data_IF_550082798738
#
_entry.id   IF_550082798738
#
_cell.length_a   1.000
_cell.length_b   1.000
_cell.length_c   1.000
_cell.angle_alpha   90.00
_cell.angle_beta   90.00
_cell.angle_gamma   90.00
#
_symmetry.space_group_name_H-M   'P 1'
#
loop_
_entity.id
_entity.type
_entity.pdbx_description
1 polymer ?
#
# COMPACT_ATOMS: atom_id res chain seq x y z
N UNK A 1 -53.63 17.89 79.97
CA UNK A 1 -54.14 17.77 78.71
C UNK A 1 -54.13 18.93 77.66
N UNK A 2 -54.07 18.74 76.82
CA UNK A 2 -54.91 19.51 76.15
C UNK A 2 -53.20 20.16 74.91
N UNK A 3 -53.47 19.95 73.81
CA UNK A 3 -53.54 20.21 72.32
C UNK A 3 -52.13 21.01 71.99
N UNK A 4 -51.57 20.41 70.64
CA UNK A 4 -51.25 21.42 69.55
C UNK A 4 -51.73 21.56 68.36
N UNK A 5 -51.20 23.28 68.30
CA UNK A 5 -52.00 23.31 66.45
C UNK A 5 -50.87 23.69 65.57
N UNK A 6 -50.43 22.89 64.02
CA UNK A 6 -49.96 23.25 63.48
C UNK A 6 -49.80 23.95 62.06
N UNK A 7 -48.79 24.59 61.53
CA UNK A 7 -49.23 25.45 60.53
C UNK A 7 -47.56 25.81 59.79
N UNK A 8 -47.39 25.45 58.98
CA UNK A 8 -48.02 25.37 57.19
C UNK A 8 -46.70 24.84 56.31
N UNK A 9 -47.05 24.70 54.73
CA UNK A 9 -46.57 24.58 54.03
C UNK A 9 -46.45 25.36 53.11
N UNK A 10 -44.92 25.92 52.83
CA UNK A 10 -44.79 27.15 51.35
C UNK A 10 -42.99 26.48 50.86
N UNK A 11 -42.18 26.13 51.19
CA UNK A 11 -41.52 25.69 50.64
C UNK A 11 -40.99 24.73 49.33
N UNK A 12 -42.08 23.71 50.08
CA UNK A 12 -41.95 22.05 49.19
C UNK A 12 -42.43 22.44 47.80
N UNK A 13 -43.16 23.41 47.09
CA UNK A 13 -43.74 23.53 45.87
C UNK A 13 -42.97 24.10 44.49
N UNK A 14 -41.89 24.91 45.47
CA UNK A 14 -40.94 25.59 44.75
C UNK A 14 -39.77 24.65 44.06
N UNK A 15 -39.31 24.15 45.09
CA UNK A 15 -37.91 22.82 44.99
C UNK A 15 -38.53 21.72 43.86
N UNK A 16 -39.39 21.32 44.24
CA UNK A 16 -39.99 19.95 43.21
C UNK A 16 -40.40 20.68 41.55
N UNK A 17 -40.50 22.01 41.82
CA UNK A 17 -40.88 22.55 40.39
C UNK A 17 -39.28 22.60 39.76
N UNK A 18 -38.35 22.76 40.16
CA UNK A 18 -37.10 23.10 39.97
C UNK A 18 -36.20 21.27 39.40
N UNK A 19 -36.66 20.89 40.59
CA UNK A 19 -36.46 19.29 40.01
C UNK A 19 -36.98 19.12 39.03
N UNK A 20 -37.67 18.95 38.25
CA UNK A 20 -38.64 18.40 37.59
C UNK A 20 -38.25 18.83 36.29
N UNK A 21 -37.71 20.28 36.21
CA UNK A 21 -37.16 20.83 35.08
C UNK A 21 -35.79 20.33 35.32
N UNK A 22 -34.94 20.37 36.22
CA UNK A 22 -33.82 19.81 35.91
C UNK A 22 -33.35 17.74 35.39
N UNK A 23 -34.46 17.27 35.71
CA UNK A 23 -34.73 15.93 35.06
C UNK A 23 -35.15 15.59 34.10
N UNK A 24 -36.24 16.87 33.41
CA UNK A 24 -36.50 16.50 32.02
C UNK A 24 -35.15 17.40 30.94
N UNK A 25 -34.20 18.26 31.24
CA UNK A 25 -33.35 18.43 30.63
C UNK A 25 -32.05 17.38 30.68
N UNK A 26 -31.84 16.90 31.88
CA UNK A 26 -30.71 15.58 31.94
C UNK A 26 -31.56 14.77 30.98
N UNK A 27 -33.26 14.19 30.14
CA UNK A 27 -33.68 12.94 30.19
C UNK A 27 -33.47 13.40 28.31
N UNK A 28 -33.78 14.97 28.11
CA UNK A 28 -33.73 15.24 26.67
C UNK A 28 -32.55 15.36 26.29
N UNK A 29 -31.05 15.18 26.67
CA UNK A 29 -29.59 14.81 26.36
C UNK A 29 -29.32 13.81 26.36
N UNK A 30 -30.10 13.09 27.78
CA UNK A 30 -29.50 11.68 27.14
C UNK A 30 -30.25 11.21 25.55
N UNK A 31 -31.16 11.35 25.17
CA UNK A 31 -32.20 10.68 24.19
C UNK A 31 -31.25 11.39 22.13
N UNK A 32 -30.78 12.53 22.60
CA UNK A 32 -29.85 12.92 21.55
C UNK A 32 -28.80 12.33 21.89
N UNK A 33 -27.81 12.38 22.29
CA UNK A 33 -26.68 11.09 22.42
C UNK A 33 -26.61 9.92 22.73
N UNK A 34 -27.80 9.05 22.88
CA UNK A 34 -28.49 7.69 22.68
C UNK A 34 -28.28 7.83 20.91
N UNK A 35 -28.88 8.39 20.21
CA UNK A 35 -29.51 8.63 18.38
C UNK A 35 -27.81 8.87 18.00
N UNK A 36 -27.23 9.86 17.98
CA UNK A 36 -25.96 10.06 17.68
C UNK A 36 -25.10 8.77 17.81
N UNK A 37 -24.93 8.36 18.82
CA UNK A 37 -23.67 7.16 19.19
C UNK A 37 -24.14 5.77 18.78
N UNK A 38 -25.76 5.44 18.57
CA UNK A 38 -26.47 4.16 17.82
C UNK A 38 -26.10 4.40 16.60
N UNK A 39 -26.30 5.48 15.62
CA UNK A 39 -26.17 5.82 14.21
C UNK A 39 -24.73 5.77 14.08
N UNK A 40 -23.62 6.08 14.33
CA UNK A 40 -22.36 6.41 14.12
C UNK A 40 -21.57 4.64 14.85
N UNK A 41 -22.43 4.21 15.55
CA UNK A 41 -21.80 2.91 16.21
C UNK A 41 -22.06 1.83 14.64
N UNK A 42 -23.49 2.02 13.89
CA UNK A 42 -24.27 1.46 13.50
C UNK A 42 -23.55 1.71 11.76
N UNK A 43 -23.11 3.64 11.34
CA UNK A 43 -22.23 3.27 10.53
C UNK A 43 -20.87 2.55 10.62
N UNK A 44 -20.12 2.96 11.81
CA UNK A 44 -18.93 2.59 12.37
C UNK A 44 -19.17 0.54 11.60
N UNK A 45 -19.64 -0.08 12.14
CA UNK A 45 -20.04 -1.43 12.10
C UNK A 45 -20.87 -1.96 10.28
N UNK A 46 -21.24 -0.92 9.87
CA UNK A 46 -21.59 -1.23 8.30
C UNK A 46 -20.46 -0.94 7.69
N UNK A 47 -19.16 -0.15 7.80
CA UNK A 47 -18.42 0.07 7.04
C UNK A 47 -17.32 -1.36 7.65
N UNK A 48 -17.60 -1.75 9.10
CA UNK A 48 -16.25 -2.91 9.04
C UNK A 48 -17.48 -4.35 8.31
N UNK A 49 -18.39 -4.16 8.49
CA UNK A 49 -19.10 -5.44 7.58
C UNK A 49 -19.06 -5.63 6.09
N UNK A 50 -18.71 -3.82 5.71
CA UNK A 50 -18.09 -4.14 4.20
C UNK A 50 -16.89 -4.11 3.96
N UNK A 51 -15.87 -3.30 4.83
CA UNK A 51 -14.70 -4.04 4.71
C UNK A 51 -14.57 -5.81 4.85
N UNK A 52 -14.94 -6.61 5.79
CA UNK A 52 -14.82 -8.04 6.21
C UNK A 52 -15.01 -8.09 4.92
N UNK A 53 -16.25 -7.83 4.30
CA UNK A 53 -17.35 -8.32 2.94
C UNK A 53 -16.32 -8.49 1.76
N UNK A 54 -15.64 -7.25 1.30
CA UNK A 54 -14.66 -6.82 0.29
C UNK A 54 -13.44 -7.70 0.46
N UNK A 55 -13.03 -7.62 1.48
CA UNK A 55 -11.98 -8.43 1.98
C UNK A 55 -12.15 -10.06 1.66
N UNK A 56 -12.98 -10.26 2.49
CA UNK A 56 -13.17 -11.99 2.07
C UNK A 56 -13.12 -12.29 0.99
N UNK A 57 -13.90 -11.27 0.11
CA UNK A 57 -14.02 -11.35 -1.37
C UNK A 57 -12.77 -11.77 -2.56
N UNK A 58 -11.58 -11.04 -1.67
CA UNK A 58 -10.39 -10.66 -1.85
C UNK A 58 -9.47 -11.94 -1.62
N UNK A 59 -9.74 -12.26 -0.66
CA UNK A 59 -8.91 -13.42 -0.03
C UNK A 59 -9.56 -14.97 -1.07
N UNK A 60 -10.52 -14.60 -1.10
CA UNK A 60 -11.27 -15.90 -1.93
C UNK A 60 -10.96 -15.56 -3.59
N UNK A 61 -10.96 -14.76 -4.17
CA UNK A 61 -10.32 -14.33 -5.78
C UNK A 61 -8.70 -15.25 -5.63
N UNK A 62 -8.19 -14.29 -4.28
CA UNK A 62 -6.75 -15.54 -4.58
C UNK A 62 -6.45 -16.64 -4.01
N UNK A 63 -7.28 -17.20 -3.46
CA UNK A 63 -7.01 -18.50 -2.69
C UNK A 63 -7.23 -19.54 -3.79
N UNK A 64 -7.59 -19.58 -4.99
CA UNK A 64 -7.39 -20.50 -5.93
C UNK A 64 -6.00 -20.78 -6.98
N UNK A 65 -4.99 -21.59 -5.99
CA UNK A 65 -4.48 -22.44 -6.43
C UNK A 65 -4.34 -24.09 -5.53
N UNK A 66 -4.44 -24.61 -6.36
CA UNK A 66 -4.71 -26.29 -6.40
C UNK A 66 -5.27 -27.38 -6.90
N UNK A 67 -4.82 -27.27 -7.99
CA UNK A 67 -5.52 -28.44 -9.12
C UNK A 67 -4.69 -28.30 -10.86
N UNK A 68 -4.31 -29.49 -11.21
CA UNK A 68 -3.51 -29.10 -12.45
C UNK A 68 -4.02 -29.40 -13.67
N UNK A 69 -3.59 -28.16 -14.37
CA UNK A 69 -4.62 -28.15 -16.34
C UNK A 69 -5.39 -28.48 -16.74
N UNK A 70 -6.37 -28.17 -16.61
CA UNK A 70 -6.89 -28.18 -18.48
C UNK A 70 -7.65 -27.18 -18.99
N UNK A 71 -7.56 -26.73 -20.27
CA UNK A 71 -7.19 -25.38 -20.85
C UNK A 71 -8.94 -25.05 -21.05
N UNK A 72 -8.81 -24.14 -21.01
CA UNK A 72 -9.47 -23.13 -22.03
C UNK A 72 -9.55 -21.40 -21.76
N UNK A 73 -8.97 -20.59 -23.22
CA UNK A 73 -8.87 -19.33 -22.99
C UNK A 73 -10.72 -18.90 -22.90
N UNK A 74 -9.94 -17.75 -22.16
CA UNK A 74 -11.61 -16.61 -22.00
C UNK A 74 -11.19 -15.57 -21.93
N UNK A 75 -11.58 -14.39 -22.58
CA UNK A 75 -10.86 -13.23 -22.06
C UNK A 75 -11.98 -12.56 -21.16
N UNK A 76 -11.40 -11.53 -20.07
CA UNK A 76 -12.05 -10.26 -19.43
C UNK A 76 -11.75 -10.68 -17.75
N UNK A 77 -10.66 -10.97 -17.45
CA UNK A 77 -10.69 -9.85 -16.42
C UNK A 77 -10.97 -8.31 -16.61
N UNK A 78 -11.87 -7.40 -16.57
CA UNK A 78 -12.69 -6.41 -16.32
C UNK A 78 -11.04 -5.49 -15.86
N UNK A 79 -10.44 -4.92 -17.23
CA UNK A 79 -10.11 -3.44 -17.12
C UNK A 79 -10.58 -2.70 -16.59
N UNK A 80 -10.60 -2.17 -15.14
CA UNK A 80 -11.67 -1.39 -14.46
C UNK A 80 -10.68 0.11 -15.16
N UNK A 81 -11.62 0.82 -15.98
CA UNK A 81 -10.95 2.28 -16.99
C UNK A 81 -10.42 2.77 -15.61
N UNK A 82 -8.89 3.08 -15.70
CA UNK A 82 -8.78 3.79 -14.66
C UNK A 82 -9.30 5.17 -14.75
N UNK A 83 -10.48 5.93 -14.96
CA UNK A 83 -10.79 6.94 -14.89
C UNK A 83 -11.97 6.37 -13.55
N UNK A 84 -12.38 5.03 -13.62
CA UNK A 84 -13.23 4.59 -13.01
C UNK A 84 -12.80 4.55 -11.51
N UNK A 85 -11.36 4.45 -11.12
CA UNK A 85 -10.64 3.86 -10.45
C UNK A 85 -10.90 5.30 -9.13
N UNK A 86 -10.58 6.10 -9.64
CA UNK A 86 -10.25 7.62 -9.00
C UNK A 86 -11.73 7.89 -8.78
N UNK A 87 -12.90 7.50 -9.10
CA UNK A 87 -13.89 8.09 -8.86
C UNK A 87 -15.13 7.19 -7.83
N UNK A 88 -13.90 5.97 -6.99
CA UNK A 88 -14.45 5.18 -6.12
C UNK A 88 -14.24 6.31 -4.71
N UNK A 89 -15.17 6.39 -3.70
CA UNK A 89 -15.18 7.13 -2.69
C UNK A 89 -14.40 6.59 -1.84
N UNK A 90 -13.91 5.44 -2.04
CA UNK A 90 -12.61 5.07 -1.31
C UNK A 90 -11.66 5.20 -1.25
N UNK A 91 -10.98 4.63 -2.72
CA UNK A 91 -9.81 4.97 -3.07
C UNK A 91 -9.38 6.34 -3.24
N UNK A 92 -10.29 7.47 -3.80
CA UNK A 92 -10.29 8.37 -3.49
C UNK A 92 -9.69 8.97 -2.20
N UNK A 93 -10.48 8.43 -1.13
CA UNK A 93 -10.36 9.48 -0.05
C UNK A 93 -9.03 8.23 0.36
N UNK A 94 -8.50 7.19 -0.26
CA UNK A 94 -7.10 6.75 0.23
C UNK A 94 -5.85 7.50 -0.03
N UNK A 95 -6.30 8.11 -0.98
CA UNK A 95 -5.53 8.90 -2.09
C UNK A 95 -5.22 10.49 -2.07
N UNK A 96 -6.23 10.98 -1.32
CA UNK A 96 -6.66 12.32 -1.16
C UNK A 96 -5.36 13.11 -0.72
N UNK A 97 -4.42 12.42 -0.04
CA UNK A 97 -3.11 13.75 -0.30
C UNK A 97 -2.18 13.93 -1.00
N UNK A 98 -1.98 12.50 -1.83
CA UNK A 98 -1.41 12.43 -3.47
C UNK A 98 -2.38 13.41 -4.37
N UNK A 99 -3.44 13.06 -4.49
CA UNK A 99 -4.61 14.15 -5.43
C UNK A 99 -4.47 15.85 -4.87
N UNK A 100 -3.98 15.66 -3.50
CA UNK A 100 -3.85 17.50 -2.99
C UNK A 100 -2.27 17.85 -3.59
N UNK A 101 -1.36 17.12 -3.74
CA UNK A 101 0.06 17.50 -3.86
C UNK A 101 0.13 17.32 -5.78
N UNK A 102 -0.50 16.55 -6.45
CA UNK A 102 -0.16 16.44 -7.86
C UNK A 102 -1.11 16.58 -8.69
N UNK A 103 -1.95 17.20 -8.45
CA UNK A 103 -3.67 16.96 -8.73
C UNK A 103 -3.84 16.21 -9.54
N UNK A 104 -5.25 16.21 -9.97
CA UNK A 104 -6.44 15.02 -10.25
C UNK A 104 -5.77 14.14 -11.58
N UNK A 105 -4.95 15.04 -12.46
CA UNK A 105 -4.66 14.57 -13.93
C UNK A 105 -3.30 13.69 -13.41
N UNK A 106 -2.77 14.46 -13.05
CA UNK A 106 -1.17 13.16 -12.50
C UNK A 106 -1.66 12.55 -11.29
N UNK A 107 -2.22 12.54 -10.71
CA UNK A 107 -2.87 11.10 -10.34
C UNK A 107 -3.18 10.32 -10.44
N UNK A 108 -4.38 10.39 -11.70
CA UNK A 108 -4.45 9.47 -13.01
C UNK A 108 -3.35 8.50 -13.58
N UNK A 109 -2.46 9.84 -14.21
CA UNK A 109 -1.33 9.07 -14.43
C UNK A 109 -0.33 8.16 -13.95
N UNK A 110 -0.36 8.57 -12.33
CA UNK A 110 -0.17 7.20 -11.39
C UNK A 110 -0.80 6.03 -11.42
N UNK A 111 -1.81 6.13 -11.43
CA UNK A 111 -2.53 5.17 -10.82
C UNK A 111 -2.32 4.20 -12.60
N UNK A 112 -2.85 5.06 -13.39
CA UNK A 112 -2.35 4.18 -15.20
C UNK A 112 -1.29 3.21 -15.02
N UNK A 113 -0.23 3.84 -14.23
CA UNK A 113 1.17 3.44 -14.86
C UNK A 113 1.82 1.94 -14.28
N UNK A 114 2.32 1.49 -15.11
CA UNK A 114 2.75 0.31 -15.23
C UNK A 114 4.20 0.03 -14.64
N UNK A 115 4.96 -0.50 -13.24
CA UNK A 115 6.79 -0.52 -12.72
C UNK A 115 6.73 -1.66 -12.70
N UNK A 116 7.94 -2.17 -13.02
CA UNK A 116 8.81 -3.04 -12.69
C UNK A 116 9.34 -3.14 -11.79
N UNK A 117 9.71 -3.74 -10.89
CA UNK A 117 10.70 -3.76 -9.81
C UNK A 117 11.84 -4.61 -9.24
N UNK A 118 12.50 -5.20 -9.81
CA UNK A 118 13.70 -6.47 -9.89
C UNK A 118 14.51 -6.12 -8.66
N UNK A 119 14.96 -6.93 -7.64
CA UNK A 119 15.60 -7.29 -6.53
C UNK A 119 14.67 -6.49 -5.47
N UNK A 120 13.96 -7.15 -4.62
CA UNK A 120 12.89 -6.93 -3.50
C UNK A 120 13.66 -7.20 -2.02
N UNK A 121 15.11 -6.84 -1.83
CA UNK A 121 15.87 -6.45 -1.09
C UNK A 121 15.20 -5.22 0.13
N UNK A 122 16.50 -4.56 0.97
CA UNK A 122 16.45 -3.43 1.42
C UNK A 122 15.92 -1.92 0.21
N UNK A 123 16.15 -2.07 -0.69
CA UNK A 123 16.20 -1.23 -1.22
C UNK A 123 14.56 -1.02 -2.28
N UNK A 124 14.50 -2.11 -3.01
CA UNK A 124 13.65 -2.05 -3.51
C UNK A 124 12.23 -3.06 -3.14
N UNK A 125 12.32 -3.43 -1.82
CA UNK A 125 11.15 -3.77 -0.87
C UNK A 125 10.33 -2.33 -0.47
N UNK A 126 11.42 -1.01 -0.19
CA UNK A 126 10.51 0.17 -0.25
C UNK A 126 10.05 0.55 -1.02
N UNK A 127 10.93 0.80 -1.92
CA UNK A 127 10.56 1.16 -3.73
C UNK A 127 9.27 0.98 -3.71
N UNK A 128 9.34 -0.67 -4.30
CA UNK A 128 7.70 -1.08 -4.30
C UNK A 128 6.18 -0.61 -3.28
N UNK A 129 6.73 -0.78 -2.14
CA UNK A 129 5.79 -0.08 -1.03
C UNK A 129 5.48 1.26 -1.14
N UNK A 130 6.55 2.01 -1.32
CA UNK A 130 5.79 3.53 -1.60
C UNK A 130 5.59 4.11 -3.39
N UNK A 131 5.68 2.86 -4.04
CA UNK A 131 5.04 2.87 -5.32
C UNK A 131 3.40 2.35 -5.07
N UNK A 132 3.24 1.16 -4.65
CA UNK A 132 1.79 0.93 -3.98
C UNK A 132 1.29 2.86 -3.35
N UNK A 133 1.75 3.14 -2.18
CA UNK A 133 1.09 3.38 -1.98
C UNK A 133 0.84 5.15 -2.51
N UNK A 134 1.85 5.47 -3.43
CA UNK A 134 1.69 6.38 -4.30
C UNK A 134 0.33 6.27 -5.29
N UNK A 135 -0.37 4.90 -5.23
CA UNK A 135 -0.89 4.65 -6.13
C UNK A 135 -0.98 4.57 -7.33
N UNK A 136 0.41 3.10 -7.71
CA UNK A 136 0.62 2.54 -8.89
C UNK A 136 -0.76 1.78 -9.28
N UNK A 137 -1.18 1.61 -10.32
CA UNK A 137 -1.95 0.68 -10.49
C UNK A 137 -1.55 -0.99 -11.04
N UNK A 138 -0.39 -0.90 -11.48
CA UNK A 138 0.62 -2.24 -11.81
C UNK A 138 1.93 -2.19 -11.02
N UNK A 139 2.36 -3.04 -10.66
CA UNK A 139 3.45 -3.34 -9.89
C UNK A 139 3.61 -5.39 -10.51
N UNK A 140 4.84 -4.87 -11.23
CA UNK A 140 5.47 -6.37 -11.43
C UNK A 140 6.98 -6.37 -10.09
N UNK A 141 6.73 -7.68 -9.77
CA UNK A 141 7.85 -7.63 -8.16
C UNK A 141 8.26 -9.12 -8.52
N UNK A 142 9.62 -8.65 -9.04
CA UNK A 142 11.31 -10.27 -9.27
C UNK A 142 11.87 -9.79 -8.30
N UNK A 143 12.44 -11.31 -7.51
CA UNK A 143 13.50 -11.49 -7.10
C UNK A 143 13.31 -12.89 -6.49
N UNK A 144 14.23 -13.72 -6.79
CA UNK A 144 14.35 -15.06 -6.45
C UNK A 144 14.66 -15.40 -4.72
N UNK A 145 15.18 -14.12 -4.10
CA UNK A 145 15.55 -14.71 -2.46
C UNK A 145 14.20 -14.83 -1.93
N UNK A 146 14.45 -15.78 -0.44
CA UNK A 146 13.60 -15.72 0.39
C UNK A 146 13.80 -14.52 1.79
N UNK A 147 12.80 -14.76 2.35
CA UNK A 147 12.87 -13.64 3.16
C UNK A 147 14.10 -14.27 4.67
N UNK A 148 15.45 -13.69 4.74
CA UNK A 148 16.12 -14.23 6.39
C UNK A 148 16.06 -13.19 7.47
N UNK A 149 16.21 -13.72 8.55
CA UNK A 149 15.97 -13.39 9.57
C UNK A 149 16.90 -11.73 9.69
N UNK A 150 18.18 -11.66 8.79
CA UNK A 150 18.91 -10.73 8.22
C UNK A 150 18.57 -9.57 8.03
N UNK A 151 17.12 -10.05 6.53
CA UNK A 151 16.60 -9.71 5.93
C UNK A 151 15.72 -8.27 6.67
N UNK A 152 15.41 -8.70 8.10
CA UNK A 152 14.55 -8.05 9.04
C UNK A 152 15.21 -6.40 9.60
N UNK A 153 16.09 -6.52 9.01
CA UNK A 153 16.72 -5.44 9.51
C UNK A 153 16.50 -4.16 8.56
N UNK A 154 15.94 -4.38 7.08
CA UNK A 154 16.13 -3.35 6.28
C UNK A 154 14.89 -3.74 5.46
N UNK A 155 14.18 -4.54 4.83
CA UNK A 155 13.05 -5.08 4.38
C UNK A 155 12.08 -4.22 5.05
N UNK A 156 11.15 -3.65 4.19
CA UNK A 156 10.26 -3.18 4.00
C UNK A 156 8.74 -3.30 5.20
N UNK A 157 8.23 -4.58 5.04
CA UNK A 157 7.06 -5.12 5.32
C UNK A 157 7.24 -6.47 6.03
N UNK A 158 8.56 -7.04 5.81
CA UNK A 158 8.47 -8.06 6.34
C UNK A 158 8.72 -8.72 7.54
N UNK A 159 8.36 -9.20 8.49
CA UNK A 159 8.18 -9.63 9.92
C UNK A 159 9.00 -11.08 10.56
N UNK A 160 9.07 -11.61 11.58
CA UNK A 160 9.63 -12.89 12.25
C UNK A 160 8.42 -14.15 11.22
N UNK A 161 7.39 -13.93 10.85
CA UNK A 161 6.48 -14.58 10.50
C UNK A 161 6.71 -15.17 9.02
N UNK A 162 7.16 -14.21 8.68
CA UNK A 162 7.82 -13.98 7.06
C UNK A 162 9.18 -14.93 6.74
N UNK A 163 9.77 -15.36 7.38
CA UNK A 163 11.47 -16.16 7.08
C UNK A 163 10.88 -17.46 6.56
N UNK A 164 11.67 -17.49 5.15
CA UNK A 164 11.37 -18.80 4.59
C UNK A 164 10.59 -18.21 3.57
N UNK A 165 9.58 -17.06 3.39
CA UNK A 165 8.84 -17.31 2.27
C UNK A 165 9.59 -16.11 1.55
N UNK A 166 9.14 -16.61 -0.03
CA UNK A 166 10.25 -15.49 -1.36
C UNK A 166 9.51 -14.26 -1.23
N UNK A 167 10.70 -13.14 -1.01
CA UNK A 167 10.47 -11.81 -0.87
C UNK A 167 9.37 -10.78 -1.69
N UNK A 168 9.04 -11.70 -3.30
CA UNK A 168 8.21 -11.01 -3.66
C UNK A 168 6.77 -11.71 -3.35
N UNK A 169 6.68 -13.00 -2.81
CA UNK A 169 4.81 -13.36 -2.35
C UNK A 169 4.93 -12.64 -0.55
N UNK A 170 6.03 -12.11 -0.64
CA UNK A 170 5.85 -11.43 1.05
C UNK A 170 5.24 -10.14 1.00
N UNK A 171 5.99 -9.38 -0.39
CA UNK A 171 5.17 -8.02 -0.49
C UNK A 171 3.94 -8.27 -1.25
N UNK A 172 3.89 -9.04 -2.01
CA UNK A 172 2.46 -9.43 -2.81
C UNK A 172 1.32 -9.38 -1.61
N UNK A 173 1.65 -10.61 -0.69
CA UNK A 173 0.77 -10.63 0.41
C UNK A 173 0.17 -9.35 1.18
N UNK A 174 0.91 -8.54 1.83
CA UNK A 174 1.59 -7.19 2.37
C UNK A 174 0.51 -6.02 1.40
N UNK A 175 1.01 -6.06 0.30
CA UNK A 175 0.33 -4.71 -0.73
C UNK A 175 -1.41 -5.40 -0.73
N UNK A 176 -1.73 -6.37 -1.38
CA UNK A 176 -2.63 -6.99 -1.34
C UNK A 176 -3.80 -6.23 -0.45
N UNK A 177 -3.09 -5.83 1.25
CA UNK A 177 -4.29 -5.58 1.87
C UNK A 177 -3.93 -4.17 2.26
N UNK A 178 -3.15 -3.18 1.78
CA UNK A 178 -3.26 -1.69 1.66
C UNK A 178 -3.50 -1.35 0.63
N UNK A 179 -3.71 -1.76 -1.02
CA UNK A 179 -3.75 -1.38 -2.01
C UNK A 179 -4.21 -1.78 -3.13
N UNK A 180 -5.74 -3.30 -2.47
CA UNK A 180 -6.32 -4.00 -3.50
C UNK A 180 -6.66 -3.84 -4.91
N UNK A 181 -6.44 -2.65 -4.84
CA UNK A 181 -7.41 -2.22 -6.91
C UNK A 181 -6.05 -2.68 -7.37
N UNK A 182 -4.71 -2.50 -6.91
CA UNK A 182 -3.54 -2.28 -7.41
C UNK A 182 -3.36 -3.57 -8.59
N UNK A 183 -2.92 -4.23 -9.50
CA UNK A 183 -2.77 -5.06 -10.03
C UNK A 183 -1.01 -5.82 -9.82
N UNK A 184 -1.12 -6.68 -9.13
CA UNK A 184 0.52 -7.01 -8.69
C UNK A 184 0.75 -8.98 -9.01
N UNK A 185 1.61 -8.85 -9.52
CA UNK A 185 2.00 -9.94 -10.03
C UNK A 185 3.54 -9.99 -9.36
N UNK A 186 3.83 -11.30 -8.79
CA UNK A 186 4.69 -11.39 -8.24
C UNK A 186 5.42 -12.93 -8.87
N UNK A 187 6.82 -12.79 -9.29
CA UNK A 187 7.56 -13.83 -9.82
C UNK A 187 9.02 -13.90 -8.73
N UNK A 188 8.78 -15.44 -8.83
CA UNK A 188 10.41 -15.66 -7.85
C UNK A 188 10.89 -16.55 -8.63
N UNK A 189 11.54 -15.37 -9.53
CA UNK A 189 12.82 -15.61 -10.00
C UNK A 189 14.24 -14.85 -10.25
N UNK A 190 15.38 -15.16 -10.72
CA UNK A 190 16.15 -14.24 -10.94
C UNK A 190 16.43 -13.55 -12.20
N UNK A 191 16.79 -12.50 -12.57
CA UNK A 191 16.94 -11.57 -13.56
C UNK A 191 17.91 -12.62 -14.73
N UNK A 192 17.59 -12.51 -15.77
CA UNK A 192 18.98 -13.16 -16.79
C UNK A 192 18.20 -12.79 -17.73
N UNK A 193 19.01 -13.28 -19.05
CA UNK A 193 18.51 -13.12 -20.53
C UNK A 193 17.50 -14.01 -21.10
N UNK A 194 17.10 -15.11 -20.19
CA UNK A 194 16.42 -16.07 -20.63
C UNK A 194 14.90 -15.46 -20.19
N UNK A 195 14.65 -15.50 -19.01
CA UNK A 195 13.92 -14.35 -18.36
C UNK A 195 13.45 -12.80 -19.14
N UNK A 196 14.62 -12.25 -19.49
CA UNK A 196 14.51 -10.36 -19.79
C UNK A 196 13.29 -10.22 -20.51
N UNK A 197 12.43 -11.09 -21.86
CA UNK A 197 11.15 -11.03 -22.59
C UNK A 197 10.05 -11.12 -21.68
N UNK A 198 9.71 -11.97 -20.61
CA UNK A 198 8.97 -11.75 -20.06
C UNK A 198 8.88 -10.65 -18.75
N UNK A 199 10.47 -10.85 -18.68
CA UNK A 199 10.07 -9.74 -17.49
C UNK A 199 10.25 -8.08 -17.62
N UNK A 200 10.43 -7.84 -18.43
CA UNK A 200 10.15 -6.48 -19.61
C UNK A 200 9.15 -6.39 -20.39
N UNK A 201 8.41 -7.41 -20.54
CA UNK A 201 7.08 -7.49 -21.40
C UNK A 201 6.16 -6.35 -21.18
N UNK A 202 4.87 -5.84 -21.79
CA UNK A 202 4.10 -5.01 -21.79
C UNK A 202 4.44 -2.92 -21.14
N UNK A 203 5.34 -3.20 -22.23
CA UNK A 203 6.43 -1.61 -21.98
C UNK A 203 5.56 -0.92 -20.86
N UNK A 204 6.56 -0.90 -19.53
CA UNK A 204 6.39 -0.58 -18.60
C UNK A 204 6.96 0.94 -18.83
N UNK A 205 6.18 1.70 -17.67
CA UNK A 205 6.58 3.40 -17.65
C UNK A 205 7.99 3.32 -16.82
N UNK A 206 8.28 2.67 -15.86
CA UNK A 206 10.13 2.75 -15.09
C UNK A 206 9.77 1.12 -15.07
N UNK A 207 11.20 0.78 -15.21
CA UNK A 207 11.94 -0.11 -14.32
C UNK A 207 12.49 0.03 -13.29
N UNK A 208 12.71 -0.44 -12.34
CA UNK A 208 13.48 0.05 -10.79
C UNK A 208 14.77 -1.24 -10.41
N UNK A 209 15.59 -0.68 -11.07
CA UNK A 209 16.74 -2.04 -10.70
C UNK A 209 17.34 -2.16 -9.56
N UNK A 210 16.94 -2.55 -8.54
CA UNK A 210 17.28 -2.51 -6.93
C UNK A 210 18.34 -3.98 -6.98
N UNK A 211 19.31 -4.76 -8.10
CA UNK A 211 19.77 -5.77 -7.95
C UNK A 211 20.93 -5.50 -7.35
N UNK A 212 21.74 -6.26 -6.18
CA UNK A 212 23.02 -6.17 -5.66
C UNK A 212 24.56 -6.75 -6.37
N UNK A 213 23.85 -7.84 -7.12
CA UNK A 213 24.76 -8.56 -8.45
C UNK A 213 25.07 -7.68 -9.50
N UNK A 214 26.05 -7.63 -9.38
CA UNK A 214 27.14 -6.62 -10.46
C UNK A 214 26.59 -7.11 -12.34
N UNK A 215 26.94 -8.63 -12.49
CA UNK A 215 26.16 -9.13 -13.87
C UNK A 215 25.20 -9.12 -13.65
N UNK A 216 23.83 -9.14 -13.09
CA UNK A 216 22.56 -9.30 -13.05
C UNK A 216 22.17 -7.78 -13.31
N UNK A 217 22.73 -6.96 -12.67
CA UNK A 217 22.75 -5.56 -12.80
C UNK A 217 23.03 -4.66 -14.00
N UNK A 218 23.92 -5.18 -14.68
CA UNK A 218 24.70 -4.85 -16.16
C UNK A 218 23.76 -5.22 -17.12
N UNK A 219 23.37 -6.72 -17.04
CA UNK A 219 22.30 -7.24 -18.17
C UNK A 219 21.03 -6.26 -17.62
N UNK A 220 20.42 -6.10 -16.55
CA UNK A 220 19.42 -5.13 -17.22
C UNK A 220 19.52 -3.81 -17.25
N UNK A 221 20.56 -2.96 -17.08
CA UNK A 221 20.46 -2.34 -17.69
C UNK A 221 20.41 -2.11 -18.93
N UNK A 222 21.25 -2.69 -19.23
CA UNK A 222 22.05 -3.06 -20.98
C UNK A 222 20.52 -3.20 -21.68
N UNK A 223 19.97 -4.57 -20.97
CA UNK A 223 18.64 -4.74 -21.46
C UNK A 223 17.75 -3.43 -21.73
N UNK A 224 17.54 -2.82 -20.81
CA UNK A 224 16.53 -1.37 -20.68
C UNK A 224 17.07 -0.27 -22.13
N UNK A 225 17.96 -0.09 -21.86
CA UNK A 225 18.64 0.79 -23.27
C UNK A 225 18.32 0.02 -24.15
N UNK A 226 18.69 -0.94 -24.86
CA UNK A 226 18.50 -2.08 -26.00
C UNK A 226 16.93 -1.41 -25.97
N UNK A 227 15.99 -1.62 -25.60
CA UNK A 227 14.56 -1.58 -25.39
C UNK A 227 14.09 0.15 -25.31
N UNK A 228 15.16 0.83 -25.25
CA UNK A 228 14.09 2.20 -24.96
C UNK A 228 13.46 2.33 -23.89
N UNK A 229 13.77 1.74 -22.83
CA UNK A 229 13.13 1.62 -21.69
C UNK A 229 13.29 2.67 -20.47
N UNK A 230 12.70 3.52 -19.73
CA UNK A 230 12.97 4.22 -18.88
C UNK A 230 13.44 3.64 -17.19
N UNK A 231 14.46 3.63 -16.78
CA UNK A 231 15.29 2.83 -15.91
C UNK A 231 15.32 3.54 -14.96
N UNK A 232 15.70 3.41 -13.53
CA UNK A 232 16.53 4.15 -12.72
C UNK A 232 16.63 2.83 -11.61
N UNK A 233 18.07 3.10 -11.72
CA UNK A 233 18.98 2.14 -10.66
C UNK A 233 19.43 2.59 -9.50
N UNK A 234 19.32 1.36 -8.27
CA UNK A 234 19.85 1.78 -6.81
C UNK A 234 21.44 1.23 -6.58
N UNK A 235 22.35 2.23 -6.28
CA UNK A 235 23.93 1.96 -6.54
C UNK A 235 23.67 1.59 -4.78
N UNK A 236 24.70 1.01 -4.04
CA UNK A 236 25.13 0.71 -3.12
C UNK A 236 24.96 1.45 -1.80
N UNK A 237 23.65 0.93 -1.38
CA UNK A 237 22.87 1.39 0.32
C UNK A 237 23.33 1.35 1.36
N UNK A 238 24.43 0.12 1.35
CA UNK A 238 24.97 -0.55 2.55
C UNK A 238 25.93 0.43 3.09
N UNK A 239 26.35 0.14 4.86
CA UNK A 239 27.32 0.92 5.40
C UNK A 239 27.51 2.47 5.34
N UNK A 240 25.85 2.87 4.86
CA UNK A 240 25.61 4.51 4.93
C UNK A 240 24.59 4.75 6.07
N UNK A 241 25.23 6.07 6.54
CA UNK A 241 24.50 6.16 7.55
C UNK A 241 23.72 7.29 7.36
N UNK A 242 23.85 8.18 6.55
CA UNK A 242 23.40 10.32 6.20
C UNK A 242 22.41 10.17 5.03
N UNK A 243 21.02 9.80 5.00
CA UNK A 243 19.81 9.99 4.16
C UNK A 243 20.40 11.13 3.64
N UNK A 244 20.42 12.55 4.22
CA UNK A 244 20.33 13.49 3.74
C UNK A 244 21.35 13.66 2.38
N UNK A 245 22.48 12.83 1.98
CA UNK A 245 23.64 12.98 1.05
C UNK A 245 22.71 11.89 -0.20
N UNK A 246 21.69 11.31 -0.19
CA UNK A 246 21.40 10.42 -0.86
C UNK A 246 21.04 11.50 -2.24
N UNK A 247 20.98 11.17 -3.45
CA UNK A 247 20.91 11.65 -4.71
C UNK A 247 20.84 11.06 -6.18
N UNK A 248 19.96 11.70 -6.63
CA UNK A 248 19.61 11.38 -8.26
C UNK A 248 20.46 12.01 -9.60
N UNK A 249 21.33 11.54 -9.80
CA UNK A 249 22.29 11.57 -10.97
C UNK A 249 22.22 10.71 -11.86
N UNK A 250 23.07 11.00 -12.91
CA UNK A 250 23.56 10.05 -14.04
C UNK A 250 24.57 9.36 -13.71
N UNK A 251 24.70 7.79 -14.04
CA UNK A 251 25.43 6.76 -13.40
C UNK A 251 26.51 7.64 -13.66
N UNK A 252 26.92 8.23 -14.50
CA UNK A 252 28.48 8.87 -15.07
C UNK A 252 28.74 9.71 -13.78
N UNK A 253 27.55 10.27 -12.89
CA UNK A 253 28.23 11.39 -11.83
C UNK A 253 28.43 10.58 -11.00
N UNK A 254 27.90 9.61 -10.51
CA UNK A 254 28.04 8.44 -9.47
C UNK A 254 29.33 8.84 -8.88
N UNK A 255 29.53 8.96 -7.64
CA UNK A 255 30.29 8.96 -6.81
C UNK A 255 30.72 8.44 -5.33
N UNK A 256 31.66 7.85 -4.94
CA UNK A 256 31.85 6.94 -3.47
C UNK A 256 31.33 6.00 -3.86
N UNK A 257 30.83 5.22 -4.98
CA UNK A 257 29.97 3.68 -4.51
C UNK A 257 30.81 2.88 -5.29
N UNK A 258 31.11 1.50 -4.58
CA UNK A 258 32.15 0.79 -5.12
C UNK A 258 30.99 -0.10 -6.30
N UNK A 259 29.31 -0.42 -5.89
CA UNK A 259 28.57 -0.90 -6.98
C UNK A 259 28.72 -0.12 -8.31
N UNK A 260 28.70 1.18 -7.85
CA UNK A 260 28.05 2.09 -9.29
C UNK A 260 29.42 2.24 -10.51
N UNK A 261 30.42 1.84 -9.63
CA UNK A 261 32.01 1.96 -10.02
C UNK A 261 32.80 0.50 -11.04
N UNK A 262 31.74 -0.40 -10.39
CA UNK A 262 31.68 -2.04 -10.61
C UNK A 262 30.78 -2.32 -12.21
N UNK A 263 29.78 -1.08 -12.35
CA UNK A 263 28.93 -1.06 -13.56
C UNK A 263 29.99 -0.25 -14.25
N UNK A 264 30.31 -1.18 -15.55
CA UNK A 264 31.38 -0.45 -16.46
C UNK A 264 30.13 0.08 -17.69
N UNK A 265 30.08 1.32 -17.70
CA UNK A 265 28.74 2.39 -18.53
C UNK A 265 29.31 2.40 -19.98
N UNK A 266 30.27 2.35 -19.75
CA UNK A 266 30.92 2.54 -21.94
C UNK A 266 30.58 1.69 -22.03
N UNK A 267 30.31 0.30 -21.51
CA UNK A 267 30.25 -1.10 -22.44
C UNK A 267 28.89 -0.89 -22.24
N UNK A 268 27.51 -0.03 -21.76
CA UNK A 268 26.46 0.01 -21.91
C UNK A 268 25.64 0.47 -23.00
N UNK A 269 26.31 1.23 -23.62
CA UNK A 269 25.98 2.15 -24.72
C UNK A 269 26.63 2.15 -26.24
#
# INVERSE_FOLDING_TARGET
>A
AGVRVLGGCAGDMEEKARQLLLLAAVAGVGAAFGALSTAAVFSFLSRAKRREGYVRKLLESNGGAGGPHAGSTGPGARLHDSSDLLSDEVVAEQLTRNIQFFGVESQKKVTESFVVVVGLGGVGSHAASMLLRSGVGRLLLVDFDQVSLSSLNRHAVATREDVGTPKAYCLKKHFSLIYPECQIEARVQLYDSSAEDEILSGQPDFVLDCIDNIDTKVSLLAACVRRGLRVLSAMGAGARADPTRIRVADLRESSNDPLSRAVDIDNLF
#
